data_IF_794706884232
#
_entry.id   IF_794706884232
#
_cell.length_a   1.000
_cell.length_b   1.000
_cell.length_c   1.000
_cell.angle_alpha   90.00
_cell.angle_beta   90.00
_cell.angle_gamma   90.00
#
_symmetry.space_group_name_H-M   'P 1'
#
loop_
_entity.id
_entity.type
_entity.pdbx_description
1 polymer ?
#
# COMPACT_ATOMS: atom_id res chain seq x y z
N UNK A 1 19.32 -6.03 3.50
CA UNK A 1 19.31 -5.79 1.60
C UNK A 1 18.67 -4.52 1.67
N UNK A 2 19.49 -3.54 0.86
CA UNK A 2 18.88 -2.12 1.48
C UNK A 2 18.00 -1.59 0.11
N UNK A 3 16.90 -1.06 0.58
CA UNK A 3 15.79 -0.96 -0.89
C UNK A 3 16.49 -0.42 -1.76
N UNK A 4 16.28 -0.63 -2.89
CA UNK A 4 16.60 -0.71 -4.16
C UNK A 4 15.68 0.96 -4.84
N UNK A 5 16.30 2.00 -4.67
CA UNK A 5 15.97 3.19 -5.50
C UNK A 5 15.28 2.94 -6.80
N UNK A 6 16.05 2.53 -7.61
CA UNK A 6 15.69 2.34 -8.86
C UNK A 6 14.56 1.23 -9.15
N UNK A 7 14.25 0.69 -8.41
CA UNK A 7 12.98 -0.07 -8.24
C UNK A 7 11.81 0.72 -7.81
N UNK A 8 11.85 1.05 -6.95
CA UNK A 8 11.22 2.69 -6.35
C UNK A 8 10.89 3.30 -7.48
N UNK A 9 11.62 4.10 -8.29
CA UNK A 9 11.42 4.82 -9.64
C UNK A 9 10.78 4.03 -10.48
N UNK A 10 10.92 2.90 -10.96
CA UNK A 10 9.60 1.92 -12.00
C UNK A 10 8.90 2.04 -11.59
N UNK A 11 8.37 2.18 -9.82
CA UNK A 11 7.05 1.63 -9.07
C UNK A 11 6.23 2.68 -9.04
N UNK A 12 7.00 4.31 -8.88
CA UNK A 12 6.43 5.07 -8.68
C UNK A 12 6.10 5.83 -10.24
N UNK A 13 6.80 5.61 -11.39
CA UNK A 13 6.85 6.04 -12.75
C UNK A 13 5.58 4.69 -13.19
N UNK A 14 5.66 3.74 -12.99
CA UNK A 14 4.01 3.03 -13.45
C UNK A 14 3.17 3.12 -12.90
N UNK A 15 2.83 3.59 -11.23
CA UNK A 15 1.77 4.36 -10.39
C UNK A 15 1.16 5.97 -11.18
N UNK A 16 2.13 6.54 -11.92
CA UNK A 16 1.56 7.80 -12.39
C UNK A 16 1.55 7.34 -13.67
N UNK A 17 1.73 6.47 -14.71
CA UNK A 17 1.28 6.14 -15.67
C UNK A 17 0.15 5.51 -15.90
N UNK A 18 -0.47 4.90 -14.89
CA UNK A 18 -2.08 4.22 -15.00
C UNK A 18 -2.89 5.22 -14.22
N UNK A 19 -2.67 6.93 -13.80
CA UNK A 19 -2.79 8.02 -13.39
C UNK A 19 -3.46 7.79 -12.11
N UNK A 20 -2.40 7.54 -11.37
CA UNK A 20 -2.82 7.74 -10.35
C UNK A 20 -2.33 9.04 -9.48
N UNK A 21 -3.38 9.32 -8.58
CA UNK A 21 -2.71 10.61 -8.17
C UNK A 21 -3.42 11.16 -6.80
N UNK A 22 -2.95 9.49 -6.19
CA UNK A 22 -3.26 10.14 -4.69
C UNK A 22 -3.03 8.69 -3.96
N UNK A 23 -1.82 8.66 -3.01
CA UNK A 23 -0.96 7.52 -2.51
C UNK A 23 -1.67 7.55 -0.74
N UNK A 24 -1.97 6.44 -0.40
CA UNK A 24 -2.03 6.73 1.31
C UNK A 24 -1.15 5.30 1.81
N UNK A 25 -0.28 6.13 2.76
CA UNK A 25 0.62 5.15 3.16
C UNK A 25 0.60 5.58 4.90
N UNK A 26 1.05 4.32 5.63
CA UNK A 26 2.06 4.54 6.79
C UNK A 26 3.71 4.77 6.93
N UNK A 27 4.04 5.18 7.43
CA UNK A 27 6.15 4.84 7.82
C UNK A 27 6.05 3.48 7.84
N UNK A 28 7.00 3.38 6.05
CA UNK A 28 7.26 1.92 6.07
C UNK A 28 8.94 1.90 4.97
N UNK A 29 9.50 0.95 5.90
CA UNK A 29 10.95 0.93 5.65
C UNK A 29 11.31 0.74 3.75
N UNK A 30 10.50 -0.36 3.93
CA UNK A 30 10.79 -0.98 2.01
C UNK A 30 10.03 0.14 1.17
N UNK A 31 9.44 0.76 1.33
CA UNK A 31 8.40 2.01 -0.14
C UNK A 31 9.07 3.37 0.26
N UNK A 32 9.92 3.62 1.30
CA UNK A 32 10.45 4.57 1.40
C UNK A 32 11.09 5.81 0.80
N UNK A 33 11.12 5.06 -0.68
CA UNK A 33 11.70 6.23 -1.56
C UNK A 33 10.43 6.29 -2.25
N UNK A 34 9.60 5.48 -2.45
CA UNK A 34 8.35 5.53 -2.92
C UNK A 34 7.16 7.10 -2.61
N UNK A 35 7.38 6.50 -1.07
CA UNK A 35 6.79 7.85 -0.39
C UNK A 35 7.50 9.23 -0.48
N UNK A 36 8.67 9.30 -0.33
CA UNK A 36 9.86 10.59 -0.76
C UNK A 36 9.22 11.10 -2.08
N UNK A 37 9.34 10.27 -2.83
CA UNK A 37 9.29 10.54 -4.71
C UNK A 37 7.41 11.39 -4.73
N UNK A 38 6.59 10.69 -3.69
CA UNK A 38 5.21 11.04 -3.79
C UNK A 38 5.17 12.16 -2.46
N UNK A 39 5.92 12.74 -1.80
CA UNK A 39 6.02 14.19 -1.38
C UNK A 39 6.81 15.35 -1.94
N UNK A 40 7.93 14.68 -2.33
CA UNK A 40 8.42 15.83 -3.51
C UNK A 40 7.73 16.07 -5.08
N UNK A 41 6.69 15.65 -5.50
CA UNK A 41 5.90 15.57 -6.24
C UNK A 41 4.95 16.88 -6.41
N UNK A 42 4.47 17.54 -6.72
CA UNK A 42 3.33 18.61 -7.01
C UNK A 42 1.95 17.61 -7.45
N UNK A 43 1.78 16.77 -8.02
CA UNK A 43 0.81 16.20 -8.95
C UNK A 43 0.43 14.88 -8.30
N UNK A 44 0.91 14.66 -6.83
CA UNK A 44 0.85 13.34 -6.19
C UNK A 44 0.68 14.14 -4.80
N UNK A 45 -0.57 13.30 -4.28
CA UNK A 45 -1.30 13.92 -3.13
C UNK A 45 -0.90 12.67 -2.35
N UNK A 46 -0.23 12.31 -1.40
CA UNK A 46 0.25 11.50 0.01
C UNK A 46 -0.42 12.37 1.45
N UNK A 47 -1.30 11.05 1.42
CA UNK A 47 -1.71 11.08 3.07
C UNK A 47 -1.02 10.21 3.74
N UNK A 48 -0.86 10.59 4.62
CA UNK A 48 -0.36 10.18 5.92
C UNK A 48 -0.94 9.54 6.69
N UNK A 49 -1.28 8.18 6.94
CA UNK A 49 -1.99 7.26 7.41
C UNK A 49 -1.79 7.15 9.00
N UNK A 50 -2.69 7.10 10.24
CA UNK A 50 -2.64 6.68 11.75
C UNK A 50 -2.68 5.20 11.49
N UNK A 51 -3.94 4.36 10.85
CA UNK A 51 -3.61 3.03 10.31
C UNK A 51 -4.20 2.71 9.29
N UNK A 52 -3.81 1.63 8.96
CA UNK A 52 -3.83 0.93 7.12
C UNK A 52 -4.93 0.88 6.86
N UNK A 53 -6.03 0.73 7.78
CA UNK A 53 -7.73 0.05 7.28
C UNK A 53 -8.11 1.88 6.92
N UNK A 54 -7.66 3.28 7.69
CA UNK A 54 -8.11 3.95 7.03
C UNK A 54 -7.85 4.57 5.34
N UNK A 55 -7.11 3.97 5.30
CA UNK A 55 -6.61 3.83 3.61
C UNK A 55 -7.62 3.76 2.41
N UNK A 56 -8.30 2.57 3.28
CA UNK A 56 -9.41 2.12 2.80
C UNK A 56 -10.98 2.88 2.03
N UNK A 57 -10.54 3.58 3.43
CA UNK A 57 -11.76 4.73 3.88
C UNK A 57 -11.33 5.78 2.56
N UNK A 58 -10.47 6.59 2.75
CA UNK A 58 -9.70 7.47 1.68
C UNK A 58 -9.85 6.60 0.15
N UNK A 59 -9.12 5.15 -0.08
CA UNK A 59 -9.07 5.22 -1.22
C UNK A 59 -10.60 5.03 -1.84
N UNK A 60 -12.18 4.34 -1.36
CA UNK A 60 -13.04 4.68 -1.50
C UNK A 60 -13.90 6.11 -1.69
N UNK A 61 -13.36 6.67 -0.82
CA UNK A 61 -13.75 8.48 -0.87
C UNK A 61 -12.88 8.54 -2.33
N UNK A 62 -11.85 8.45 -2.59
CA UNK A 62 -11.11 9.29 -4.00
C UNK A 62 -11.96 8.28 -5.62
N UNK A 63 -12.22 7.08 -4.96
CA UNK A 63 -13.15 6.59 -6.42
C UNK A 63 -14.38 7.12 -6.41
N UNK A 64 -14.99 7.43 -5.31
CA UNK A 64 -16.24 8.17 -5.36
C UNK A 64 -15.97 9.54 -6.02
N UNK A 65 -14.84 10.29 -6.18
CA UNK A 65 -14.58 11.59 -6.31
C UNK A 65 -14.00 11.30 -7.40
N UNK A 66 -14.18 10.18 -8.51
CA UNK A 66 -13.67 10.43 -9.92
C UNK A 66 -11.87 10.28 -10.07
N UNK A 67 -11.01 9.94 -8.83
CA UNK A 67 -9.84 9.80 -8.89
C UNK A 67 -9.36 8.69 -8.40
N UNK A 68 -8.16 8.41 -8.94
CA UNK A 68 -7.77 6.89 -9.06
C UNK A 68 -6.49 6.84 -7.66
N UNK A 69 -6.96 6.15 -6.72
CA UNK A 69 -5.41 5.88 -5.69
C UNK A 69 -4.62 4.57 -5.84
N UNK A 70 -4.08 4.55 -4.91
CA UNK A 70 -3.24 3.25 -4.68
C UNK A 70 -3.11 3.53 -3.00
N UNK A 71 -2.71 2.25 -2.24
CA UNK A 71 -2.60 1.64 -0.96
C UNK A 71 -0.87 1.52 -0.54
N UNK A 72 -0.27 2.18 0.14
CA UNK A 72 0.84 1.62 0.36
C UNK A 72 1.19 0.76 1.66
N UNK A 73 1.31 -0.34 1.65
CA UNK A 73 1.40 -1.09 3.29
C UNK A 73 2.54 -1.79 3.23
N UNK A 74 2.35 -2.94 4.07
CA UNK A 74 3.40 -4.11 4.39
C UNK A 74 2.24 -5.01 4.48
N UNK A 75 2.63 -6.15 4.74
CA UNK A 75 1.85 -7.44 5.10
C UNK A 75 1.18 -7.82 6.17
N UNK A 76 1.25 -6.92 7.49
CA UNK A 76 0.65 -6.63 8.43
C UNK A 76 -0.13 -5.96 8.68
N UNK A 77 -0.33 -4.75 7.55
CA UNK A 77 -1.18 -3.84 7.13
C UNK A 77 -1.93 -4.28 6.03
N UNK A 78 -2.00 -5.27 5.78
CA UNK A 78 -2.60 -6.21 5.05
C UNK A 78 -3.76 -6.86 5.96
N UNK A 79 -3.34 -7.43 6.91
CA UNK A 79 -4.08 -8.38 7.75
C UNK A 79 -5.09 -7.64 8.77
N UNK A 80 -4.14 -6.03 8.78
CA UNK A 80 -5.28 -5.30 9.86
C UNK A 80 -6.19 -4.63 9.34
N UNK A 81 -6.03 -4.36 7.75
CA UNK A 81 -6.85 -4.06 6.84
C UNK A 81 -7.95 -4.59 6.23
N UNK A 82 -8.04 -6.03 6.56
CA UNK A 82 -9.05 -7.23 5.83
C UNK A 82 -10.29 -6.98 6.12
N UNK A 83 -10.81 -6.32 7.29
CA UNK A 83 -12.48 -6.20 7.76
C UNK A 83 -12.84 -4.58 7.07
N UNK A 84 -11.47 -3.58 6.72
CA UNK A 84 -12.21 -2.50 5.91
C UNK A 84 -12.48 -2.84 4.49
N UNK A 85 -11.65 -3.74 4.02
CA UNK A 85 -11.42 -4.14 2.24
C UNK A 85 -12.82 -4.95 2.08
N UNK A 86 -13.03 -6.04 3.02
CA UNK A 86 -14.28 -6.80 3.09
C UNK A 86 -15.46 -6.10 3.03
N UNK A 87 -15.63 -5.43 4.38
CA UNK A 87 -17.03 -4.68 4.15
C UNK A 87 -17.20 -3.47 3.84
N UNK A 88 -16.14 -3.05 3.25
CA UNK A 88 -16.28 -1.72 2.44
C UNK A 88 -15.65 -1.73 0.85
N UNK A 89 -14.62 -2.21 0.74
CA UNK A 89 -13.92 -1.89 -0.76
C UNK A 89 -14.82 -3.21 -1.41
N UNK A 90 -14.67 -4.82 -1.10
CA UNK A 90 -15.80 -5.70 -1.80
C UNK A 90 -17.04 -5.22 -1.84
N UNK A 91 -17.50 -5.10 -0.57
CA UNK A 91 -19.22 -4.91 -0.06
C UNK A 91 -19.76 -3.52 -1.45
N UNK A 92 -18.93 -3.28 -1.79
CA UNK A 92 -19.54 -1.63 -2.52
C UNK A 92 -18.62 -1.54 -3.83
N UNK A 93 -18.02 -2.89 -4.21
CA UNK A 93 -17.83 -2.71 -5.10
C UNK A 93 -16.49 -2.15 -5.77
N UNK A 94 -15.27 -1.21 -4.94
CA UNK A 94 -14.61 -0.16 -5.22
C UNK A 94 -13.43 -0.98 -5.55
N UNK A 95 -12.78 -0.42 -6.63
CA UNK A 95 -11.45 -1.27 -7.08
C UNK A 95 -10.66 -0.32 -5.91
N UNK A 96 -9.70 -1.26 -5.61
CA UNK A 96 -8.90 -1.01 -4.50
C UNK A 96 -7.33 -1.58 -5.11
N UNK A 97 -5.86 -0.58 -5.42
CA UNK A 97 -5.02 -1.36 -5.99
C UNK A 97 -4.25 -1.09 -4.82
N UNK A 98 -3.75 -1.93 -4.09
CA UNK A 98 -2.59 -2.27 -2.40
C UNK A 98 -1.52 -2.94 -3.37
N UNK A 99 -0.06 -1.79 -3.03
CA UNK A 99 1.22 -2.02 -3.12
C UNK A 99 1.55 -2.66 -1.68
N UNK A 100 2.07 -3.89 -1.75
CA UNK A 100 2.07 -4.83 -0.27
C UNK A 100 3.38 -5.14 -0.50
N UNK A 101 4.49 -4.34 0.15
CA UNK A 101 5.83 -4.99 1.07
C UNK A 101 5.65 -6.70 1.57
N UNK A 102 6.31 -7.15 0.96
CA UNK A 102 6.16 -8.92 1.44
C UNK A 102 7.57 -8.98 2.33
N UNK A 103 6.76 -9.37 3.83
CA UNK A 103 8.21 -9.90 4.55
C UNK A 103 7.98 -10.75 5.49
N UNK A 104 8.55 -11.36 5.56
CA UNK A 104 8.30 -13.01 6.28
C UNK A 104 9.07 -13.92 5.87
N UNK A 105 9.23 -13.93 4.64
CA UNK A 105 9.73 -15.29 3.59
C UNK A 105 11.15 -15.76 4.76
N UNK A 106 11.12 -17.02 4.00
CA UNK A 106 12.49 -17.68 4.05
C UNK A 106 14.34 -16.94 4.27
N UNK A 107 14.86 -16.62 5.58
CA UNK A 107 15.62 -16.00 5.50
C UNK A 107 15.16 -14.37 6.53
N UNK A 108 13.78 -14.15 6.33
CA UNK A 108 13.42 -12.71 7.58
C UNK A 108 14.49 -12.88 8.66
N UNK A 109 15.17 -11.39 8.90
CA UNK A 109 15.93 -11.29 9.92
C UNK A 109 15.12 -10.59 11.61
N UNK A 110 13.68 -10.33 11.05
CA UNK A 110 12.89 -9.66 11.92
C UNK A 110 12.06 -10.84 12.22
N UNK A 111 12.02 -11.32 13.72
CA UNK A 111 10.98 -12.72 13.70
C UNK A 111 9.73 -12.58 13.82
N UNK A 112 9.47 -11.53 14.39
CA UNK A 112 7.88 -10.85 14.21
C UNK A 112 7.35 -10.37 13.26
N UNK A 113 8.31 -10.58 11.65
CA UNK A 113 7.73 -10.57 10.58
C UNK A 113 6.94 -12.13 9.83
N UNK A 114 7.61 -12.89 10.22
CA UNK A 114 7.45 -14.35 9.89
C UNK A 114 6.03 -15.14 10.26
N UNK A 115 5.59 -15.29 11.07
CA UNK A 115 4.01 -15.25 11.34
C UNK A 115 3.27 -14.13 10.23
N UNK A 116 3.33 -13.22 10.06
CA UNK A 116 2.67 -12.23 8.87
C UNK A 116 2.80 -12.84 7.90
N UNK A 117 4.09 -13.14 7.06
CA UNK A 117 4.74 -13.47 6.32
C UNK A 117 3.80 -14.88 6.01
N UNK A 118 4.09 -16.10 6.72
CA UNK A 118 2.88 -17.07 6.77
C UNK A 118 1.63 -17.33 6.49
N UNK A 119 1.19 -16.19 6.87
CA UNK A 119 -0.33 -16.34 6.25
C UNK A 119 -0.98 -15.20 5.39
N UNK A 120 0.40 -14.24 4.89
CA UNK A 120 -0.17 -13.22 3.71
C UNK A 120 -0.50 -14.13 2.38
N UNK A 121 0.13 -14.87 1.97
CA UNK A 121 -0.35 -15.40 0.13
C UNK A 121 -1.45 -16.24 0.71
N UNK A 122 -1.82 -17.50 1.99
CA UNK A 122 -2.94 -17.74 2.09
C UNK A 122 -4.04 -17.29 1.64
N UNK A 123 -4.30 -16.15 2.38
CA UNK A 123 -5.29 -14.84 2.38
C UNK A 123 -5.19 -14.13 1.51
N UNK A 124 -4.55 -14.46 0.08
CA UNK A 124 -4.52 -13.94 -0.91
C UNK A 124 -5.29 -14.86 -2.11
N UNK A 125 -5.48 -15.99 -1.76
CA UNK A 125 -6.06 -17.33 -2.12
C UNK A 125 -7.36 -17.03 -2.07
#
# INVERSE_FOLDING_TARGET
MPVSVKNSEILYAALKSAGITLLSALPETWLVHVMQMAEDDPDMTLIRLNKEEEGVGISTGAHFAGRKSAMLMQNHGLLTSVNGIVSVAQLYRIPLLMVISYRGGMGERDPWQTEGGRVTEPLLR
#
